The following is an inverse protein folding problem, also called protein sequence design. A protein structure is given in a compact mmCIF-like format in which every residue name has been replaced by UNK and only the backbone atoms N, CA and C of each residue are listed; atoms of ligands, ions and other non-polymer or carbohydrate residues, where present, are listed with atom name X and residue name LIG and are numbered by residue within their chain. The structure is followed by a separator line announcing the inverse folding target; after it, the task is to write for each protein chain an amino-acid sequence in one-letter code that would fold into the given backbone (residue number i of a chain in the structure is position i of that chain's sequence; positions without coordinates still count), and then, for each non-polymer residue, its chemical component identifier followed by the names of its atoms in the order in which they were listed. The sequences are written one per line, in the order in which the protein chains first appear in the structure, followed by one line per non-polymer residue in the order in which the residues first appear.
data_IF_047352822922
#
_entry.id   IF_047352822922
#
_cell.length_a   1.000
_cell.length_b   1.000
_cell.length_c   1.000
_cell.angle_alpha   90.00
_cell.angle_beta   90.00
_cell.angle_gamma   90.00
#
_symmetry.space_group_name_H-M   'P 1'
#
loop_
_entity.id
_entity.type
_entity.pdbx_description
1 polymer ?
#
# COMPACT_ATOMS: atom_id res chain seq x y z
N UNK A 1 15.94 -9.59 8.25
CA UNK A 1 14.68 -9.73 8.20
C UNK A 1 13.94 -8.45 7.35
N UNK A 2 12.94 -9.38 6.21
CA UNK A 2 12.52 -8.46 4.99
C UNK A 2 11.60 -7.76 5.26
N UNK A 3 10.73 -7.25 6.65
CA UNK A 3 9.41 -6.97 6.74
C UNK A 3 9.41 -5.53 6.52
N UNK A 4 10.64 -4.63 6.41
CA UNK A 4 10.20 -3.06 6.17
C UNK A 4 10.36 -2.83 4.67
N UNK A 5 10.88 -3.98 3.47
CA UNK A 5 11.21 -3.22 2.03
C UNK A 5 10.01 -2.78 1.29
N UNK A 6 9.10 -2.79 2.16
CA UNK A 6 7.98 -1.79 1.40
C UNK A 6 8.47 0.42 1.32
N UNK A 7 8.91 0.45 2.37
CA UNK A 7 9.88 1.73 3.09
C UNK A 7 10.33 2.38 2.05
N UNK A 8 11.45 1.50 2.04
CA UNK A 8 12.09 1.44 0.33
C UNK A 8 11.60 1.89 -1.01
N UNK A 9 11.04 0.87 -0.95
CA UNK A 9 9.80 1.40 -2.79
C UNK A 9 9.34 2.20 -2.41
N UNK A 10 8.72 2.98 -2.03
CA UNK A 10 7.80 3.76 -1.52
C UNK A 10 9.05 5.41 -1.30
N UNK A 11 10.35 5.29 -0.35
CA UNK A 11 10.97 5.77 -0.81
C UNK A 11 11.13 6.71 -1.85
N UNK A 12 11.70 5.76 -3.14
CA UNK A 12 12.11 5.80 -3.97
C UNK A 12 11.53 6.95 -4.79
N UNK A 13 10.18 6.37 -4.65
CA UNK A 13 8.87 7.58 -5.43
C UNK A 13 9.02 9.03 -5.23
N UNK A 14 9.59 9.29 -3.52
CA UNK A 14 9.83 10.56 -3.23
C UNK A 14 10.98 11.13 -3.63
N UNK A 15 12.21 10.38 -3.45
CA UNK A 15 13.51 10.91 -4.19
C UNK A 15 13.79 11.02 -5.75
N UNK A 16 12.91 10.21 -6.70
CA UNK A 16 12.71 10.97 -7.78
C UNK A 16 12.08 12.04 -8.02
N UNK A 17 11.62 12.72 -7.56
CA UNK A 17 11.27 13.97 -7.35
C UNK A 17 9.99 14.65 -7.99
N UNK A 18 8.93 13.24 -8.35
CA UNK A 18 7.78 13.88 -8.92
C UNK A 18 6.79 14.26 -7.95
N UNK A 19 6.06 15.50 -7.81
CA UNK A 19 5.57 16.15 -6.48
C UNK A 19 4.29 15.32 -6.22
N UNK A 20 3.27 15.34 -7.41
CA UNK A 20 2.42 13.93 -7.75
C UNK A 20 2.69 12.77 -6.83
N UNK A 21 3.78 12.09 -7.14
CA UNK A 21 4.19 10.84 -6.91
C UNK A 21 4.62 10.71 -5.33
N UNK A 22 5.45 11.79 -5.55
CA UNK A 22 5.79 11.90 -3.86
C UNK A 22 4.87 12.06 -2.59
N UNK A 23 3.34 13.20 -3.06
CA UNK A 23 2.66 13.18 -2.23
C UNK A 23 1.99 11.86 -1.48
N UNK A 24 0.94 11.05 -3.04
CA UNK A 24 0.79 10.05 -2.99
C UNK A 24 1.86 9.10 -1.87
N UNK A 25 2.90 9.20 -2.08
CA UNK A 25 3.83 7.85 -1.54
C UNK A 25 3.72 8.18 0.09
N UNK A 26 3.94 9.28 0.45
CA UNK A 26 3.87 9.69 1.67
C UNK A 26 2.82 9.21 2.45
N UNK A 27 1.76 9.30 1.80
CA UNK A 27 0.52 9.27 2.29
C UNK A 27 0.19 7.41 2.49
N UNK A 28 0.62 6.86 1.11
CA UNK A 28 0.80 5.38 1.43
C UNK A 28 1.84 4.77 2.81
N UNK A 29 3.19 5.94 2.86
CA UNK A 29 3.83 5.24 3.41
C UNK A 29 3.52 5.42 5.21
N UNK A 30 2.31 6.29 5.41
CA UNK A 30 2.02 6.87 6.53
C UNK A 30 0.64 5.92 6.77
N UNK A 31 -0.42 5.60 5.58
CA UNK A 31 -1.26 4.46 6.31
C UNK A 31 -0.88 3.03 6.03
N UNK A 32 0.35 2.59 5.56
CA UNK A 32 0.97 1.47 5.96
C UNK A 32 1.52 1.28 6.89
N UNK A 33 2.08 2.31 7.36
CA UNK A 33 3.18 2.10 8.15
C UNK A 33 2.35 2.04 9.93
N UNK A 34 1.04 2.98 9.77
CA UNK A 34 0.15 2.71 10.96
C UNK A 34 -0.71 0.98 11.03
N UNK A 35 -0.96 0.42 9.49
CA UNK A 35 -1.28 -0.75 9.85
C UNK A 35 0.24 -2.25 10.39
N UNK A 36 1.27 -1.21 9.99
CA UNK A 36 2.50 -2.43 10.54
C UNK A 36 2.52 -1.95 11.99
N UNK A 37 2.50 -1.01 12.57
CA UNK A 37 2.22 -1.38 13.80
C UNK A 37 1.08 -1.60 14.93
N UNK A 38 -0.05 -1.57 14.28
CA UNK A 38 -0.65 -3.22 14.73
C UNK A 38 -0.39 -5.08 14.02
N UNK A 39 0.59 -5.14 14.15
CA UNK A 39 1.17 -5.69 13.89
C UNK A 39 0.89 -7.00 12.52
N UNK A 40 -0.02 -6.18 11.70
CA UNK A 40 -0.46 -6.48 10.38
C UNK A 40 1.04 -6.31 9.40
N UNK A 41 1.05 -7.79 8.94
CA UNK A 41 2.00 -8.06 7.64
C UNK A 41 1.74 -6.47 6.29
N UNK A 42 2.58 -6.15 5.98
CA UNK A 42 2.13 -5.37 4.95
C UNK A 42 2.13 -6.52 3.75
N UNK A 43 0.82 -6.89 2.68
CA UNK A 43 0.61 -7.74 1.81
C UNK A 43 1.21 -7.09 0.54
N UNK A 44 2.45 -8.11 -0.03
CA UNK A 44 2.70 -7.61 -1.59
C UNK A 44 1.70 -7.01 -2.45
N UNK A 45 0.21 -7.69 -2.27
CA UNK A 45 -0.95 -6.74 -2.74
C UNK A 45 -1.26 -5.28 -2.83
N UNK A 46 -1.10 -5.30 -1.17
CA UNK A 46 -1.21 -3.44 -0.71
C UNK A 46 -0.13 -2.67 -1.35
N UNK A 47 1.00 -3.66 -1.36
CA UNK A 47 1.95 -2.31 -1.52
C UNK A 47 2.05 -2.07 -3.34
N UNK A 48 1.78 -3.59 -4.47
CA UNK A 48 1.22 -3.56 -5.64
C UNK A 48 0.45 -1.72 -5.91
N UNK A 49 -0.53 -2.50 -5.58
CA UNK A 49 -1.79 -1.59 -5.27
C UNK A 49 -1.47 -0.36 -4.74
N UNK A 50 -0.55 0.49 -4.13
CA UNK A 50 -0.16 1.69 -3.64
C UNK A 50 0.61 2.22 -4.72
N UNK A 51 1.82 1.15 -5.10
CA UNK A 51 2.51 1.61 -6.46
C UNK A 51 1.32 1.80 -7.82
N UNK A 52 0.53 1.14 -8.25
CA UNK A 52 -0.58 1.36 -9.24
C UNK A 52 -1.14 2.80 -9.29
N UNK A 53 -1.42 3.10 -8.12
CA UNK A 53 -1.69 4.56 -7.96
C UNK A 53 -1.11 5.60 -7.65
N UNK A 54 0.21 5.44 -7.13
CA UNK A 54 0.85 6.15 -7.06
C UNK A 54 1.97 6.29 -8.70
N UNK A 55 1.87 5.52 -9.70
CA UNK A 55 2.00 5.73 -10.93
C UNK A 55 0.79 5.91 -11.60
N UNK A 56 -0.30 5.91 -11.27
CA UNK A 56 -1.72 6.78 -12.13
C UNK A 56 -2.13 5.84 -12.91
N UNK A 57 -2.11 4.39 -12.65
CA UNK A 57 -2.57 3.47 -13.26
C UNK A 57 -3.91 3.39 -13.16
N UNK A 58 -3.95 3.45 -11.81
CA UNK A 58 -5.70 3.58 -11.44
C UNK A 58 -5.77 4.97 -10.07
N UNK A 59 -7.54 5.13 -9.80
CA UNK A 59 -7.36 6.05 -9.08
C UNK A 59 -7.71 5.43 -7.48
N UNK A 60 -7.68 6.57 -6.85
CA UNK A 60 -7.69 5.89 -5.15
C UNK A 60 -9.09 5.38 -4.75
N UNK A 61 -10.04 5.63 -5.52
CA UNK A 61 -11.69 4.77 -5.35
C UNK A 61 -10.90 3.42 -5.51
N UNK A 62 -10.39 2.72 -6.63
CA UNK A 62 -10.20 1.38 -7.50
C UNK A 62 -8.87 0.67 -6.42
N UNK A 63 -7.86 1.75 -5.84
CA UNK A 63 -6.82 1.53 -4.92
C UNK A 63 -8.33 0.59 -3.68
N UNK A 64 -8.69 1.42 -3.44
CA UNK A 64 -9.40 1.79 -2.02
C UNK A 64 -10.84 0.08 -2.18
N UNK A 65 -11.08 -0.18 -3.47
CA UNK A 65 -11.99 -0.96 -3.43
C UNK A 65 -11.18 -2.56 -3.60
N UNK A 66 -9.68 -2.76 -4.50
CA UNK A 66 -9.02 -3.60 -4.42
C UNK A 66 -8.44 -4.26 -3.24
N UNK A 67 -8.19 -2.98 -2.45
CA UNK A 67 -7.96 -3.68 -0.99
C UNK A 67 -9.07 -3.86 -0.06
N UNK A 68 -10.22 -3.11 0.11
CA UNK A 68 -11.39 -3.82 0.37
C UNK A 68 -11.68 -5.14 0.07
N UNK A 69 -12.29 -5.33 -1.20
CA UNK A 69 -12.20 -7.07 -1.82
C UNK A 69 -10.89 -8.57 -1.35
N UNK A 70 -10.04 -7.56 -1.39
CA UNK A 70 -9.09 -8.40 -0.62
C UNK A 70 -9.05 -9.28 0.61
N UNK A 71 -8.81 -7.84 1.46
CA UNK A 71 -9.15 -8.70 2.87
C UNK A 71 -10.53 -9.06 3.02
N UNK A 72 -11.75 -8.57 2.64
CA UNK A 72 -12.98 -9.48 2.81
C UNK A 72 -12.90 -10.95 2.70
N UNK A 73 -12.22 -10.98 1.34
CA UNK A 73 -11.95 -12.35 1.40
C UNK A 73 -10.99 -12.97 2.18
N UNK A 74 -10.12 -12.65 2.46
CA UNK A 74 -9.20 -13.13 3.62
C UNK A 74 -9.88 -13.44 4.58
N UNK A 75 -10.96 -12.40 5.25
CA UNK A 75 -11.92 -12.78 6.43
C UNK A 75 -12.58 -13.87 6.81
N UNK A 76 -13.53 -14.04 5.42
CA UNK A 76 -14.43 -14.69 4.90
C UNK A 76 -13.88 -16.58 5.36
N UNK A 77 -11.92 -16.71 4.94
CA UNK A 77 -11.57 -18.19 4.79
C UNK A 77 -11.27 -18.19 6.11
N UNK A 78 -10.82 -17.36 6.99
CA UNK A 78 -10.82 -17.54 8.65
C UNK A 78 -11.68 -18.34 9.56
N UNK A 79 -13.22 -17.93 8.87
CA UNK A 79 -13.94 -17.84 9.95
C UNK A 79 -14.75 -19.70 9.60
N UNK A 80 -14.07 -20.87 8.91
CA UNK A 80 -14.24 -22.10 9.34
C UNK A 80 -13.74 -23.04 10.00
#
# INVERSE_FOLDING_TARGET
MPDQNWQFELEEYIKQGEPDRAEKSETWQTAIGLQAVDGLNTSAYLLDTAKDHIEGKITIDEAQQRIHSYYEQRTTRTEI
#
